data_IF_153072845509
#
_entry.id   IF_153072845509
#
_cell.length_a   1.000
_cell.length_b   1.000
_cell.length_c   1.000
_cell.angle_alpha   90.00
_cell.angle_beta   90.00
_cell.angle_gamma   90.00
#
_symmetry.space_group_name_H-M   'P 1'
#
loop_
_entity.id
_entity.type
_entity.pdbx_description
1 polymer ?
#
# COMPACT_ATOMS: atom_id res chain seq x y z
N UNK A 1 2.10 10.49 1.25
CA UNK A 1 1.98 10.66 -0.15
C UNK A 1 1.65 9.27 -1.10
N UNK A 2 0.85 8.84 -1.78
CA UNK A 2 0.20 7.75 -2.17
C UNK A 2 0.34 7.87 -3.52
N UNK A 3 1.27 7.12 -4.12
CA UNK A 3 1.62 7.26 -5.47
C UNK A 3 0.92 5.60 -6.44
N UNK A 4 -0.10 5.86 -7.19
CA UNK A 4 -0.71 4.21 -7.83
C UNK A 4 -0.02 4.06 -9.13
N UNK A 5 0.29 2.78 -9.73
CA UNK A 5 1.07 2.09 -10.90
C UNK A 5 -0.27 1.09 -11.47
N UNK A 6 -0.09 1.75 -12.91
CA UNK A 6 -0.90 0.11 -13.49
C UNK A 6 0.32 -0.63 -14.70
N UNK A 7 0.40 -1.93 -14.82
CA UNK A 7 1.34 -2.19 -16.01
C UNK A 7 0.90 -1.41 -17.25
N UNK A 8 2.04 -1.32 -17.90
CA UNK A 8 2.15 -0.82 -19.73
C UNK A 8 2.94 -1.49 -20.09
N UNK A 9 2.67 -3.12 -20.68
CA UNK A 9 3.46 -4.07 -21.39
C UNK A 9 4.59 -4.26 -20.06
N UNK A 10 5.87 -4.52 -20.19
CA UNK A 10 6.52 -4.69 -19.20
C UNK A 10 7.47 -3.17 -18.34
N UNK A 11 6.36 -2.16 -18.09
CA UNK A 11 7.06 -0.89 -17.18
C UNK A 11 5.84 -0.83 -16.59
N UNK A 12 5.95 0.32 -15.60
CA UNK A 12 4.94 0.29 -14.59
C UNK A 12 4.92 2.19 -15.52
N UNK A 13 3.21 2.41 -15.34
CA UNK A 13 2.76 3.39 -15.63
C UNK A 13 2.08 4.34 -14.65
N UNK A 14 2.90 5.14 -13.79
CA UNK A 14 2.06 5.67 -12.71
C UNK A 14 0.56 6.52 -13.40
N UNK A 15 -0.37 6.27 -12.45
CA UNK A 15 -1.77 6.66 -12.63
C UNK A 15 -1.95 7.92 -12.28
N UNK A 16 -3.17 8.83 -12.74
CA UNK A 16 -3.66 10.01 -12.47
C UNK A 16 -3.45 10.06 -10.63
N UNK A 17 -3.76 11.13 -9.92
CA UNK A 17 -3.89 11.35 -8.21
C UNK A 17 -5.43 11.10 -7.84
N UNK A 18 -6.31 10.99 -8.75
CA UNK A 18 -7.30 11.10 -8.55
C UNK A 18 -8.24 9.74 -8.84
N UNK A 19 -7.49 9.14 -9.94
CA UNK A 19 -7.79 8.07 -9.89
C UNK A 19 -7.85 6.80 -8.84
N UNK A 20 -8.96 5.84 -8.95
CA UNK A 20 -9.17 4.92 -7.86
C UNK A 20 -7.66 3.70 -7.57
N UNK A 21 -7.34 3.96 -6.18
CA UNK A 21 -6.51 3.02 -5.66
C UNK A 21 -6.82 1.59 -6.19
N UNK A 22 -8.16 1.33 -5.99
CA UNK A 22 -8.46 -0.02 -6.34
C UNK A 22 -8.10 -0.70 -7.93
N UNK A 23 -8.09 0.12 -8.95
CA UNK A 23 -7.25 -0.08 -10.18
C UNK A 23 -5.75 -0.53 -10.88
N UNK A 24 -5.13 0.06 -9.25
CA UNK A 24 -3.77 0.04 -9.82
C UNK A 24 -3.53 -1.11 -8.93
N UNK A 25 -2.00 -1.48 -9.91
CA UNK A 25 -1.40 -3.10 -9.67
C UNK A 25 -0.26 -2.55 -8.35
N UNK A 26 0.07 -1.60 -8.49
CA UNK A 26 1.22 -1.22 -7.31
C UNK A 26 1.15 0.21 -6.39
N UNK A 27 0.75 -0.01 -5.37
CA UNK A 27 0.31 1.23 -4.28
C UNK A 27 1.84 1.54 -3.30
N UNK A 28 2.30 2.59 -3.10
CA UNK A 28 3.25 3.48 -3.07
C UNK A 28 2.97 4.65 -1.52
N UNK A 29 3.17 4.12 -0.33
CA UNK A 29 2.89 4.93 0.70
C UNK A 29 4.16 5.45 1.05
N UNK A 30 4.62 6.72 0.91
CA UNK A 30 5.87 7.23 1.69
C UNK A 30 4.87 8.56 2.68
N UNK A 31 5.06 8.31 4.29
CA UNK A 31 4.39 9.39 5.22
C UNK A 31 2.79 9.52 4.46
N UNK A 32 2.23 8.53 4.42
CA UNK A 32 0.81 8.72 3.74
C UNK A 32 -0.01 9.50 4.71
N UNK A 33 -0.92 10.22 4.34
CA UNK A 33 -1.74 10.96 5.32
C UNK A 33 -3.25 10.01 5.72
N UNK A 34 -3.73 10.18 7.05
CA UNK A 34 -4.85 9.02 7.53
C UNK A 34 -6.17 8.96 6.46
N UNK A 35 -6.23 10.03 5.45
CA UNK A 35 -7.34 9.71 4.39
C UNK A 35 -6.81 8.55 2.85
N UNK A 36 -5.40 8.63 2.97
CA UNK A 36 -4.66 7.79 2.31
C UNK A 36 -4.57 6.76 2.68
N UNK A 37 -4.38 6.47 3.69
CA UNK A 37 -4.54 5.33 4.57
C UNK A 37 -5.45 4.57 4.69
N UNK A 38 -6.66 5.37 4.92
CA UNK A 38 -8.22 5.39 4.79
C UNK A 38 -8.47 4.68 3.42
N UNK A 39 -8.23 4.90 2.52
CA UNK A 39 -8.03 4.79 1.42
C UNK A 39 -7.79 3.01 0.65
N UNK A 40 -6.65 2.78 1.48
CA UNK A 40 -6.41 1.50 0.86
C UNK A 40 -6.47 0.38 1.82
N UNK A 41 -6.38 1.01 3.27
CA UNK A 41 -7.84 -0.13 4.13
C UNK A 41 -9.08 -0.66 3.46
N UNK A 42 -9.68 0.35 2.98
CA UNK A 42 -10.74 0.39 2.06
C UNK A 42 -10.80 -1.04 1.14
N UNK A 43 -9.79 -1.10 0.62
CA UNK A 43 -9.60 -2.34 -0.32
C UNK A 43 -9.21 -3.64 0.37
N UNK A 44 -9.15 -3.93 1.69
CA UNK A 44 -9.27 -4.82 2.65
C UNK A 44 -7.74 -5.25 2.93
N UNK A 45 -6.98 -4.25 2.76
CA UNK A 45 -5.33 -4.04 3.07
C UNK A 45 -5.20 -3.68 4.31
N UNK A 46 -4.44 -4.14 5.36
CA UNK A 46 -4.00 -3.76 6.59
C UNK A 46 -2.65 -3.10 6.02
N UNK A 47 -2.54 -1.56 6.74
CA UNK A 47 -1.40 -0.86 6.48
C UNK A 47 -0.65 -0.96 7.76
N UNK A 48 0.50 -0.72 7.62
CA UNK A 48 1.16 -1.22 9.33
C UNK A 48 1.55 0.22 9.97
N UNK A 49 1.36 0.32 11.58
CA UNK A 49 1.93 1.58 11.65
C UNK A 49 2.97 1.47 12.02
N UNK A 50 3.90 2.62 12.69
CA UNK A 50 5.21 2.82 12.69
C UNK A 50 6.09 2.17 13.40
N UNK A 51 5.21 2.09 14.55
CA UNK A 51 5.43 1.03 15.32
C UNK A 51 5.32 -0.63 15.20
N UNK A 52 4.75 -0.56 14.57
CA UNK A 52 4.58 -2.14 13.84
C UNK A 52 5.90 -2.12 13.10
N UNK A 53 6.12 -1.43 12.38
CA UNK A 53 7.35 -1.38 11.70
C UNK A 53 8.87 -1.24 12.12
N UNK A 54 8.62 -1.24 13.69
CA UNK A 54 10.20 -0.45 14.08
C UNK A 54 10.53 -2.12 15.18
N UNK A 55 9.75 -2.91 15.27
CA UNK A 55 9.89 -4.32 15.43
C UNK A 55 10.38 -5.03 14.79
N UNK A 56 11.71 -5.68 15.39
CA UNK A 56 12.61 -6.68 14.82
C UNK A 56 12.58 -7.91 14.73
N UNK A 57 11.26 -8.62 15.54
CA UNK A 57 11.00 -9.90 15.87
C UNK A 57 10.64 -10.38 14.19
N UNK A 58 11.28 -11.52 14.45
CA UNK A 58 11.35 -12.28 12.84
C UNK A 58 9.59 -12.46 12.57
N UNK A 59 8.53 -13.30 13.38
CA UNK A 59 7.47 -13.03 13.62
C UNK A 59 6.28 -11.95 12.85
N UNK A 60 6.91 -10.74 13.38
CA UNK A 60 6.14 -9.79 13.15
C UNK A 60 6.10 -8.86 11.67
N UNK A 61 7.39 -9.52 10.80
CA UNK A 61 7.62 -9.03 9.79
C UNK A 61 7.55 -10.04 8.40
N UNK A 62 7.94 -10.89 8.72
CA UNK A 62 7.06 -11.87 7.97
C UNK A 62 5.89 -12.56 8.91
N UNK A 63 5.38 -12.94 8.14
CA UNK A 63 4.09 -14.02 8.62
C UNK A 63 3.25 -14.13 7.18
N UNK A 64 2.55 -15.53 7.25
CA UNK A 64 1.73 -16.25 6.85
C UNK A 64 0.41 -15.57 6.91
N UNK A 65 -0.76 -14.31 6.23
CA UNK A 65 -2.04 -14.38 6.55
C UNK A 65 -2.41 -15.85 6.31
N UNK A 66 -3.21 -16.20 7.29
CA UNK A 66 -4.39 -17.40 6.98
C UNK A 66 -5.91 -16.89 6.41
N UNK A 67 -5.60 -16.91 5.12
CA UNK A 67 -6.50 -16.81 4.58
C UNK A 67 -7.70 -17.93 3.91
#
# INVERSE_FOLDING_TARGET
>A
MLFAYRPDGLRLARMDHDAPPAAAMWLDLYRPMPAQVEAVQALGLEVPTLADMEEIEISNRLYRENT
#
